data_IF_707075457788
#
_entry.id   IF_707075457788
#
_cell.length_a   1.000
_cell.length_b   1.000
_cell.length_c   1.000
_cell.angle_alpha   90.00
_cell.angle_beta   90.00
_cell.angle_gamma   90.00
#
_symmetry.space_group_name_H-M   'P 1'
#
loop_
_entity.id
_entity.type
_entity.pdbx_description
1 polymer ?
#
# COMPACT_ATOMS: atom_id res chain seq x y z
N UNK A 1 0.13 -18.68 -9.12
CA UNK A 1 -0.05 -17.60 -8.65
C UNK A 1 -1.70 -17.08 -8.19
N UNK A 2 -1.58 -16.80 -6.77
CA UNK A 2 -2.70 -16.24 -5.83
C UNK A 2 -2.85 -14.73 -5.92
N UNK A 3 -4.09 -14.40 -5.97
CA UNK A 3 -4.79 -12.94 -5.52
C UNK A 3 -5.66 -13.37 -4.22
N UNK A 4 -4.79 -12.03 -3.10
CA UNK A 4 -5.83 -12.52 -1.94
C UNK A 4 -6.24 -10.97 -1.59
N UNK A 5 -7.06 -10.89 -0.80
CA UNK A 5 -7.82 -9.19 -0.75
C UNK A 5 -7.80 -9.54 1.25
N UNK A 6 -7.06 -8.70 1.50
CA UNK A 6 -6.88 -8.42 3.41
C UNK A 6 -7.25 -7.04 3.43
N UNK A 7 -7.82 -7.20 4.61
CA UNK A 7 -8.20 -6.37 5.53
C UNK A 7 -7.40 -5.07 5.73
N UNK A 8 -7.57 -3.67 5.21
CA UNK A 8 -6.90 -2.19 5.22
C UNK A 8 -7.07 -1.53 6.10
N UNK A 9 -6.27 -1.14 7.44
CA UNK A 9 -6.18 -0.37 8.52
C UNK A 9 -5.94 1.19 8.65
N UNK A 10 -6.64 2.35 9.09
CA UNK A 10 -6.26 3.16 9.58
C UNK A 10 -4.58 3.38 9.94
N UNK A 11 -4.41 4.49 9.98
CA UNK A 11 -3.35 4.91 11.61
C UNK A 11 -3.62 4.54 12.67
N UNK A 12 -4.80 4.36 13.14
CA UNK A 12 -5.09 4.06 14.32
C UNK A 12 -5.92 2.59 14.47
N UNK A 13 -5.26 1.63 13.47
CA UNK A 13 -6.07 0.51 13.62
C UNK A 13 -7.16 0.09 13.37
N UNK A 14 -7.96 0.97 12.96
CA UNK A 14 -9.59 0.84 12.64
C UNK A 14 -9.49 0.52 11.33
N UNK A 15 -10.72 -0.70 11.04
CA UNK A 15 -10.56 -1.52 9.72
C UNK A 15 -11.21 -0.45 8.94
N UNK A 16 -11.14 -0.63 7.19
CA UNK A 16 -11.02 0.60 6.36
C UNK A 16 -12.12 -0.15 5.37
N UNK A 17 -13.04 0.31 5.04
CA UNK A 17 -13.98 -0.37 3.76
C UNK A 17 -13.60 -0.83 2.74
N UNK A 18 -12.46 0.04 2.52
CA UNK A 18 -11.08 -0.88 1.57
C UNK A 18 -10.35 -2.03 1.72
N UNK A 19 -10.10 -2.40 0.92
CA UNK A 19 -8.88 -3.80 1.08
C UNK A 19 -7.58 -3.39 0.09
N UNK A 20 -6.98 -4.53 0.64
CA UNK A 20 -5.37 -4.25 0.16
C UNK A 20 -5.39 -5.59 -0.69
N UNK A 21 -4.90 -5.83 -1.75
CA UNK A 21 -4.51 -6.74 -2.77
C UNK A 21 -3.29 -7.08 -2.00
N UNK A 22 -3.13 -8.97 -2.18
CA UNK A 22 -1.63 -9.46 -2.42
C UNK A 22 -1.69 -9.99 -3.39
N UNK A 23 -0.92 -9.89 -4.12
CA UNK A 23 -0.36 -10.52 -5.50
C UNK A 23 0.92 -11.14 -5.47
N UNK A 24 0.79 -12.37 -5.46
CA UNK A 24 2.15 -13.82 -5.64
C UNK A 24 2.94 -13.93 -6.82
N UNK A 25 3.79 -13.26 -7.01
CA UNK A 25 4.67 -13.26 -7.60
C UNK A 25 5.50 -14.38 -7.93
N UNK A 26 5.68 -15.16 -9.57
CA UNK A 26 6.38 -16.45 -9.59
C UNK A 26 8.10 -16.30 -9.74
N UNK A 27 8.47 -16.97 -9.23
CA UNK A 27 10.12 -17.02 -9.64
C UNK A 27 10.73 -16.29 -10.10
N UNK A 28 10.49 -16.38 -11.34
CA UNK A 28 11.53 -15.61 -12.46
C UNK A 28 10.46 -14.03 -12.35
N UNK A 29 9.76 -14.13 -12.11
CA UNK A 29 9.44 -12.40 -11.81
C UNK A 29 10.02 -11.68 -10.36
N UNK A 30 10.34 -12.65 -9.50
CA UNK A 30 11.17 -12.42 -8.18
C UNK A 30 12.78 -11.90 -8.63
N UNK A 31 13.03 -12.74 -9.68
CA UNK A 31 14.23 -12.50 -9.85
C UNK A 31 14.23 -10.83 -10.67
N UNK A 32 13.94 -10.79 -11.44
CA UNK A 32 14.06 -9.78 -12.47
C UNK A 32 13.78 -8.41 -11.56
N UNK A 33 12.41 -8.76 -10.70
CA UNK A 33 12.14 -7.75 -9.83
C UNK A 33 12.98 -6.77 -8.76
N UNK A 34 13.97 -7.77 -8.34
CA UNK A 34 15.26 -8.10 -7.31
C UNK A 34 16.07 -7.28 -7.95
N UNK A 35 17.12 -7.65 -9.45
CA UNK A 35 17.36 -7.15 -9.78
C UNK A 35 17.67 -6.20 -10.84
N UNK A 36 16.72 -5.61 -11.81
CA UNK A 36 16.81 -4.93 -12.81
C UNK A 36 15.52 -4.21 -12.48
N UNK A 37 14.43 -3.86 -11.67
CA UNK A 37 13.33 -3.31 -11.53
C UNK A 37 13.60 -2.26 -10.39
N UNK A 38 14.58 -2.54 -9.65
CA UNK A 38 14.88 -1.92 -7.97
C UNK A 38 15.36 -0.54 -9.06
N UNK A 39 14.80 1.22 -8.75
CA UNK A 39 15.17 2.49 -9.63
C UNK A 39 15.55 3.22 -8.19
N UNK A 40 15.09 3.20 -6.59
CA UNK A 40 15.55 3.99 -5.81
C UNK A 40 15.50 3.19 -4.54
N UNK A 41 16.41 2.97 -3.56
CA UNK A 41 16.20 2.90 -2.16
C UNK A 41 15.88 3.64 -1.27
N UNK A 42 14.88 4.58 -0.56
CA UNK A 42 15.05 5.39 0.37
C UNK A 42 14.63 4.96 1.70
N UNK A 43 14.95 5.44 2.85
CA UNK A 43 15.15 5.57 4.01
C UNK A 43 13.66 6.29 4.42
N UNK A 44 12.85 5.80 5.07
CA UNK A 44 11.51 6.61 5.41
C UNK A 44 11.40 6.17 6.87
N UNK A 45 12.61 5.76 7.41
CA UNK A 45 12.48 5.63 9.00
C UNK A 45 12.20 6.81 10.10
N UNK A 46 12.97 7.82 9.66
CA UNK A 46 12.87 8.91 9.69
C UNK A 46 11.34 9.41 10.10
N UNK A 47 10.90 9.44 8.80
CA UNK A 47 9.44 9.81 8.64
C UNK A 47 7.82 9.03 9.62
N UNK A 48 8.40 7.64 9.51
CA UNK A 48 7.76 6.74 9.93
C UNK A 48 7.58 7.08 11.54
N UNK A 49 9.09 7.26 12.69
CA UNK A 49 8.84 7.85 13.55
C UNK A 49 8.03 9.10 13.94
N UNK A 50 8.38 10.44 12.70
CA UNK A 50 7.41 11.52 13.26
C UNK A 50 6.31 10.63 13.31
N UNK A 51 5.65 10.28 12.42
CA UNK A 51 4.10 9.65 12.47
C UNK A 51 3.59 9.13 13.74
N UNK A 52 4.66 7.93 14.23
CA UNK A 52 4.49 7.86 15.36
C UNK A 52 4.24 8.64 16.77
N UNK A 53 5.00 9.33 16.47
CA UNK A 53 5.14 10.57 17.58
C UNK A 53 3.96 11.50 17.49
N UNK A 54 3.52 11.80 16.39
CA UNK A 54 2.01 12.58 16.21
C UNK A 54 0.87 11.56 16.89
N UNK A 55 0.93 10.54 16.18
CA UNK A 55 0.11 9.33 17.00
C UNK A 55 -0.17 9.38 18.27
N UNK A 56 1.10 9.27 19.01
CA UNK A 56 1.38 8.72 20.65
C UNK A 56 1.21 10.34 21.57
N UNK A 57 0.85 11.16 20.96
CA UNK A 57 0.58 12.50 21.26
C UNK A 57 -0.67 12.98 20.86
N UNK A 58 -1.32 12.36 19.80
CA UNK A 58 -2.66 12.18 19.85
C UNK A 58 -3.11 13.94 18.76
N UNK A 59 -2.33 14.26 17.87
CA UNK A 59 -1.88 14.74 16.94
C UNK A 59 -2.07 13.99 15.82
N UNK A 60 -3.12 13.16 15.69
CA UNK A 60 -3.17 12.22 14.24
C UNK A 60 -3.37 13.32 12.68
N UNK A 61 -3.73 14.36 12.35
CA UNK A 61 -3.90 14.92 11.51
C UNK A 61 -2.80 15.15 11.14
N UNK A 62 -1.46 15.92 11.95
CA UNK A 62 0.18 15.87 11.64
C UNK A 62 0.55 14.61 11.29
N UNK A 63 0.19 13.12 11.72
CA UNK A 63 0.82 12.41 11.29
C UNK A 63 -0.03 11.49 9.56
N UNK A 64 -1.05 12.26 9.52
CA UNK A 64 -1.82 11.74 8.04
C UNK A 64 -1.22 12.71 7.27
N UNK A 65 -0.66 14.23 7.27
CA UNK A 65 0.11 14.65 6.62
C UNK A 65 1.51 14.44 5.93
N UNK A 66 2.07 13.59 7.04
CA UNK A 66 2.98 12.87 6.21
C UNK A 66 3.15 11.72 5.75
N UNK A 67 1.71 11.11 5.30
CA UNK A 67 0.95 9.64 4.65
C UNK A 67 1.36 10.32 3.32
N UNK A 68 2.20 9.45 2.51
CA UNK A 68 2.32 9.66 0.75
C UNK A 68 1.09 10.10 0.34
N UNK A 69 0.75 10.72 -0.77
CA UNK A 69 -0.29 11.05 -1.54
C UNK A 69 -0.87 9.86 -2.18
N UNK A 70 -1.69 9.05 -1.76
CA UNK A 70 -2.61 8.25 -2.74
C UNK A 70 -3.18 8.71 -3.84
N UNK A 71 -3.29 8.14 -5.13
CA UNK A 71 -3.49 7.93 -6.06
C UNK A 71 -4.41 6.78 -6.93
N UNK A 72 -5.69 7.27 -7.15
CA UNK A 72 -6.43 5.61 -7.85
C UNK A 72 -5.76 4.88 -8.99
N UNK A 73 -4.80 3.67 -8.78
CA UNK A 73 -4.73 3.49 -10.10
C UNK A 73 -5.66 2.95 -11.17
N UNK A 74 -5.42 3.21 -12.52
CA UNK A 74 -6.38 3.30 -13.41
C UNK A 74 -6.37 2.25 -14.03
N UNK A 75 -7.52 1.09 -13.56
CA UNK A 75 -7.82 0.16 -13.47
C UNK A 75 -9.25 -0.46 -14.78
N UNK A 76 -8.68 -0.98 -15.81
CA UNK A 76 -9.48 -1.55 -16.59
C UNK A 76 -10.54 -2.62 -16.20
N UNK A 77 -11.58 -1.96 -16.53
CA UNK A 77 -13.17 -3.04 -16.35
C UNK A 77 -12.93 -3.92 -16.35
N UNK A 78 -12.44 -5.05 -17.36
CA UNK A 78 -12.10 -6.17 -17.47
C UNK A 78 -11.20 -6.75 -16.31
N UNK A 79 -10.09 -6.49 -16.35
CA UNK A 79 -9.33 -6.82 -14.98
C UNK A 79 -9.99 -6.46 -13.88
N UNK A 80 -10.53 -5.32 -13.40
CA UNK A 80 -11.33 -5.01 -12.00
C UNK A 80 -12.24 -6.05 -11.61
N UNK A 81 -12.74 -6.85 -12.70
CA UNK A 81 -13.89 -7.59 -12.64
C UNK A 81 -13.02 -9.17 -12.32
N UNK A 82 -11.91 -9.63 -13.17
CA UNK A 82 -10.88 -10.65 -13.05
C UNK A 82 -10.29 -10.82 -11.77
N UNK A 83 -10.09 -9.59 -10.96
CA UNK A 83 -9.46 -9.49 -9.59
C UNK A 83 -10.51 -9.77 -8.41
N UNK A 84 -11.69 -8.88 -8.73
CA UNK A 84 -12.76 -8.65 -7.77
C UNK A 84 -12.62 -7.00 -7.25
N UNK A 85 -11.70 -6.19 -8.20
CA UNK A 85 -11.95 -4.82 -7.14
C UNK A 85 -12.84 -4.18 -8.46
N UNK A 86 -13.15 -2.97 -8.29
CA UNK A 86 -14.04 -2.03 -8.65
C UNK A 86 -13.17 -1.18 -9.72
N UNK A 87 -13.50 -1.07 -10.74
CA UNK A 87 -12.96 0.02 -11.88
C UNK A 87 -12.34 1.24 -11.69
N UNK A 88 -11.81 1.48 -12.09
CA UNK A 88 -11.22 3.24 -11.61
C UNK A 88 -11.10 4.18 -12.65
#
# INVERSE_FOLDING_TARGET
MHVQWDPEYSLRGAKLDHRSIQVGLSRHIIDRYVDDWTVEIRDLTPKVHAMSAHLRSGHADRARALLPPERPYPLGADLAKRIGAVAG
#
